data_IF_073558815258
#
_entry.id   IF_073558815258
#
_cell.length_a   1.000
_cell.length_b   1.000
_cell.length_c   1.000
_cell.angle_alpha   90.00
_cell.angle_beta   90.00
_cell.angle_gamma   90.00
#
_symmetry.space_group_name_H-M   'P 1'
#
loop_
_entity.id
_entity.type
_entity.pdbx_description
1 polymer ?
#
# COMPACT_ATOMS: atom_id res chain seq x y z
N UNK A 1 12.79 8.71 1.70
CA UNK A 1 11.76 10.08 1.68
C UNK A 1 10.90 9.61 2.31
N UNK A 2 10.40 10.39 3.18
CA UNK A 2 9.14 9.55 4.41
C UNK A 2 8.05 10.39 3.24
N UNK A 3 7.08 9.35 3.42
CA UNK A 3 5.92 9.40 2.87
C UNK A 3 4.86 10.23 3.84
N UNK A 4 4.26 11.18 3.35
CA UNK A 4 3.52 12.23 4.22
C UNK A 4 2.39 11.79 4.61
N UNK A 5 1.89 11.95 5.86
CA UNK A 5 0.38 11.47 6.22
C UNK A 5 0.30 9.64 7.28
N UNK A 6 1.61 8.81 6.93
CA UNK A 6 1.67 7.91 7.61
C UNK A 6 0.62 7.96 9.44
N UNK A 7 0.44 7.21 9.45
CA UNK A 7 0.25 6.95 10.88
C UNK A 7 0.79 6.00 11.74
N UNK A 8 1.49 4.60 11.08
CA UNK A 8 2.64 3.72 11.32
C UNK A 8 3.31 3.86 10.21
N UNK A 9 4.48 3.53 10.24
CA UNK A 9 5.72 3.07 9.51
C UNK A 9 5.86 1.48 9.83
N UNK A 10 5.40 0.92 10.91
CA UNK A 10 5.45 -0.56 11.47
C UNK A 10 5.30 -1.78 10.09
N UNK A 11 6.17 -2.40 10.14
CA UNK A 11 6.17 -3.65 8.97
C UNK A 11 6.62 -4.41 9.83
N UNK A 12 6.16 -5.51 9.72
CA UNK A 12 5.83 -7.36 10.42
C UNK A 12 7.19 -7.71 9.91
N UNK A 13 8.11 -7.36 10.75
CA UNK A 13 8.92 -8.52 10.61
C UNK A 13 8.76 -10.59 10.53
N UNK A 14 9.14 -10.77 9.76
CA UNK A 14 8.73 -12.69 9.31
C UNK A 14 9.38 -13.29 10.53
N UNK A 15 8.91 -14.04 11.02
CA UNK A 15 9.03 -14.77 11.82
C UNK A 15 10.22 -15.59 12.56
N UNK A 16 10.79 -15.92 10.88
CA UNK A 16 12.46 -16.72 10.54
C UNK A 16 13.47 -15.65 10.94
N UNK A 17 13.20 -14.25 11.15
CA UNK A 17 14.36 -13.05 11.33
C UNK A 17 14.06 -12.62 12.64
N UNK A 18 12.83 -13.22 13.21
CA UNK A 18 13.09 -12.79 14.94
C UNK A 18 13.57 -13.18 15.75
N UNK A 19 14.52 -12.34 16.33
CA UNK A 19 15.34 -12.87 17.48
C UNK A 19 14.51 -13.52 18.56
N UNK A 20 15.43 -14.84 18.94
CA UNK A 20 14.83 -15.60 20.32
C UNK A 20 14.18 -14.88 21.42
N UNK A 21 13.11 -15.84 21.64
CA UNK A 21 12.27 -14.93 22.83
C UNK A 21 13.18 -15.24 24.14
N UNK A 22 14.14 -16.10 24.22
CA UNK A 22 14.92 -16.05 25.38
C UNK A 22 15.55 -14.39 25.59
N UNK A 23 15.88 -13.86 24.48
CA UNK A 23 16.85 -12.74 24.59
C UNK A 23 16.13 -11.72 24.96
N UNK A 24 16.92 -10.07 25.15
CA UNK A 24 16.07 -9.46 25.35
C UNK A 24 15.66 -8.83 24.38
N UNK A 25 16.54 -8.86 22.98
CA UNK A 25 15.71 -8.28 21.89
C UNK A 25 14.21 -9.36 21.44
N UNK A 26 14.73 -10.11 21.62
CA UNK A 26 13.49 -11.15 21.38
C UNK A 26 12.17 -10.42 22.02
N UNK A 27 12.15 -10.22 23.52
CA UNK A 27 11.28 -9.74 24.43
C UNK A 27 10.76 -8.78 24.23
N UNK A 28 11.58 -7.29 23.77
CA UNK A 28 11.63 -6.45 23.07
C UNK A 28 10.37 -6.00 21.89
N UNK A 29 10.85 -7.17 20.83
CA UNK A 29 10.20 -7.11 19.45
C UNK A 29 8.77 -8.05 19.98
N UNK A 30 8.50 -8.76 20.73
CA UNK A 30 7.26 -9.30 21.37
C UNK A 30 6.51 -8.40 21.63
N UNK A 31 6.97 -7.46 22.57
CA UNK A 31 6.33 -6.82 23.45
C UNK A 31 5.63 -5.25 22.37
N UNK A 32 6.67 -5.01 21.50
CA UNK A 32 5.98 -4.34 20.50
C UNK A 32 4.86 -5.21 19.30
N UNK A 33 5.46 -6.09 18.88
CA UNK A 33 4.30 -7.06 18.10
C UNK A 33 2.94 -6.85 18.71
N UNK A 34 2.94 -7.23 19.57
CA UNK A 34 1.60 -7.12 20.72
C UNK A 34 1.17 -5.83 21.17
N UNK A 35 1.64 -4.78 21.41
CA UNK A 35 1.26 -3.40 21.36
C UNK A 35 0.48 -2.97 20.00
N UNK A 36 1.16 -3.24 18.82
CA UNK A 36 0.58 -3.20 17.04
C UNK A 36 -0.91 -4.04 17.15
N UNK A 37 -0.64 -5.42 17.27
CA UNK A 37 -1.89 -6.13 17.39
C UNK A 37 -2.92 -5.25 18.20
N UNK A 38 -2.83 -4.63 19.15
CA UNK A 38 -3.71 -4.18 20.16
C UNK A 38 -4.24 -2.78 18.88
N UNK A 39 -3.09 -2.14 18.57
CA UNK A 39 -3.47 -0.65 17.62
C UNK A 39 -4.59 -1.12 16.89
N UNK A 40 -4.14 -2.48 15.99
CA UNK A 40 -4.72 -2.63 14.66
C UNK A 40 -6.22 -3.09 14.78
N UNK A 41 -6.05 -3.74 16.04
CA UNK A 41 -7.52 -4.62 16.37
C UNK A 41 -8.42 -3.37 16.65
N UNK A 42 -7.99 -2.50 17.48
CA UNK A 42 -8.80 -0.72 17.45
C UNK A 42 -9.25 -0.53 16.16
N UNK A 43 -7.98 -0.03 15.03
CA UNK A 43 -7.92 0.83 14.00
C UNK A 43 -9.13 -0.61 13.16
N UNK A 44 -9.43 -1.77 13.24
CA UNK A 44 -10.17 -2.91 12.65
C UNK A 44 -11.92 -2.68 13.24
N UNK A 45 -11.55 -2.23 14.59
CA UNK A 45 -13.03 -2.20 15.38
C UNK A 45 -13.63 -0.83 14.39
N UNK A 46 -13.00 0.10 14.42
CA UNK A 46 -13.34 1.44 13.76
C UNK A 46 -13.91 1.23 12.83
N UNK A 47 -13.13 1.14 11.78
CA UNK A 47 -13.38 0.77 10.30
C UNK A 47 -14.60 -0.25 10.32
N UNK A 48 -15.13 -1.07 10.76
CA UNK A 48 -16.28 -2.76 11.01
C UNK A 48 -17.21 -1.63 11.61
N UNK A 49 -16.82 -0.53 12.70
CA UNK A 49 -18.38 0.21 13.34
C UNK A 49 -18.85 1.48 12.04
N UNK A 50 -18.19 1.94 11.67
CA UNK A 50 -18.17 3.25 10.62
C UNK A 50 -18.74 2.66 9.03
N UNK A 51 -18.06 1.22 8.58
CA UNK A 51 -18.16 0.69 7.49
C UNK A 51 -19.11 -0.46 7.42
N UNK A 52 -20.28 -0.65 7.66
CA UNK A 52 -20.94 -2.09 7.80
C UNK A 52 -20.95 -2.16 6.45
N UNK A 53 -20.63 -3.59 6.79
CA UNK A 53 -20.13 -4.53 5.20
C UNK A 53 -18.53 -4.70 5.25
N UNK A 54 -18.31 -4.11 5.61
CA UNK A 54 -16.24 -4.22 5.01
C UNK A 54 -15.98 -5.30 5.96
N UNK A 55 -15.11 -6.19 4.90
CA UNK A 55 -14.79 -7.02 4.97
C UNK A 55 -13.06 -7.12 4.86
N UNK A 56 -12.19 -7.76 5.59
CA UNK A 56 -10.72 -7.48 5.66
C UNK A 56 -10.29 -8.25 4.54
N UNK A 57 -10.70 -9.46 3.83
CA UNK A 57 -10.03 -10.64 3.16
C UNK A 57 -10.71 -9.92 1.67
N UNK A 58 -11.77 -9.41 1.91
CA UNK A 58 -12.23 -8.58 0.28
C UNK A 58 -11.45 -7.68 0.09
N UNK A 59 -11.04 -7.08 0.74
CA UNK A 59 -10.34 -5.75 0.77
C UNK A 59 -9.41 -5.83 0.14
N UNK A 60 -8.41 -6.75 1.02
CA UNK A 60 -6.85 -7.18 0.51
C UNK A 60 -6.87 -7.44 -1.10
N UNK A 61 -8.11 -8.33 -1.53
CA UNK A 61 -8.09 -8.89 -2.66
C UNK A 61 -8.28 -7.36 -3.83
N UNK A 62 -9.45 -6.55 -3.50
CA UNK A 62 -9.70 -5.62 -4.18
C UNK A 62 -8.59 -4.27 -4.00
N UNK A 63 -7.60 -4.20 -3.15
CA UNK A 63 -6.54 -4.00 -2.62
C UNK A 63 -5.21 -4.12 -3.72
N UNK A 64 -4.99 -5.36 -3.56
CA UNK A 64 -4.24 -5.20 -5.16
C UNK A 64 -4.95 -5.05 -6.19
N UNK A 65 -6.20 -5.53 -6.67
CA UNK A 65 -6.64 -4.92 -8.01
C UNK A 65 -6.02 -3.41 -7.94
N UNK A 66 -6.73 -2.66 -7.65
CA UNK A 66 -6.27 -1.44 -7.09
C UNK A 66 -4.98 -0.96 -7.28
N UNK A 67 -3.94 -1.83 -6.69
CA UNK A 67 -2.45 -1.65 -7.15
C UNK A 67 -2.05 -1.79 -8.57
N UNK A 68 -2.74 -2.69 -9.19
CA UNK A 68 -2.38 -3.23 -10.31
C UNK A 68 -2.93 -2.33 -11.44
N UNK A 69 -3.90 -2.37 -11.61
CA UNK A 69 -4.72 -0.62 -12.31
C UNK A 69 -3.82 0.51 -12.38
N UNK A 70 -3.44 1.02 -11.14
CA UNK A 70 -2.49 2.54 -10.76
C UNK A 70 -1.20 1.94 -11.66
N UNK A 71 -0.64 1.16 -11.37
CA UNK A 71 0.50 0.38 -11.89
C UNK A 71 0.16 0.54 -13.83
N UNK A 72 -0.64 -0.22 -13.77
CA UNK A 72 -0.97 0.34 -15.44
C UNK A 72 -1.46 1.46 -16.23
N UNK A 73 -2.24 1.98 -15.40
CA UNK A 73 -2.18 3.62 -15.78
C UNK A 73 -1.18 4.53 -15.03
N UNK A 74 -0.10 4.07 -14.48
CA UNK A 74 1.33 4.90 -14.63
C UNK A 74 1.39 4.59 -15.59
N UNK A 75 2.02 3.26 -16.50
CA UNK A 75 2.90 2.72 -17.16
C UNK A 75 2.32 3.96 -18.98
N UNK A 76 0.74 3.99 -18.76
CA UNK A 76 0.14 4.43 -19.83
C UNK A 76 0.04 6.18 -19.75
N UNK A 77 0.55 6.37 -18.80
CA UNK A 77 0.64 7.90 -18.46
C UNK A 77 -1.09 8.50 -18.34
N UNK A 78 -1.66 7.49 -18.12
CA UNK A 78 -3.24 7.87 -17.45
C UNK A 78 -3.53 8.63 -16.51
N UNK A 79 -3.06 10.13 -16.36
CA UNK A 79 -3.29 11.34 -15.35
C UNK A 79 -4.91 10.81 -15.02
N UNK A 80 -5.45 10.88 -15.73
CA UNK A 80 -7.33 10.91 -15.74
C UNK A 80 -7.45 9.69 -14.41
N UNK A 81 -7.11 8.33 -14.69
CA UNK A 81 -7.34 6.96 -13.95
C UNK A 81 -6.39 7.36 -12.79
N UNK A 82 -5.07 8.06 -12.65
CA UNK A 82 -4.64 8.09 -11.51
C UNK A 82 -5.13 9.14 -10.26
N UNK A 83 -5.70 10.46 -11.04
CA UNK A 83 -6.90 11.18 -10.41
C UNK A 83 -7.88 10.31 -9.59
N UNK A 84 -8.56 9.38 -9.55
CA UNK A 84 -9.50 8.98 -9.20
C UNK A 84 -8.97 7.92 -8.00
N UNK A 85 -7.87 7.05 -8.58
CA UNK A 85 -7.62 5.89 -7.65
C UNK A 85 -6.34 6.72 -6.35
N UNK A 86 -5.83 7.87 -6.68
CA UNK A 86 -4.48 7.90 -5.80
C UNK A 86 -5.41 9.02 -4.98
N UNK A 87 -4.82 9.07 -3.75
CA UNK A 87 -4.31 10.79 -3.14
C UNK A 87 -4.35 11.76 -3.64
N UNK A 88 -4.70 13.09 -3.53
CA UNK A 88 -4.08 14.50 -3.98
C UNK A 88 -2.77 14.13 -4.11
N UNK A 89 -1.74 13.88 -3.17
CA UNK A 89 -0.13 13.72 -2.68
C UNK A 89 0.30 12.70 -3.50
N UNK A 90 -0.16 11.60 -3.73
CA UNK A 90 0.63 10.71 -4.59
C UNK A 90 0.17 10.84 -5.81
N UNK A 91 -1.19 11.48 -6.53
CA UNK A 91 -1.53 11.72 -7.69
C UNK A 91 -0.13 12.93 -8.25
N UNK A 92 -0.03 14.16 -7.45
CA UNK A 92 1.03 14.99 -7.20
C UNK A 92 2.35 14.14 -7.78
N UNK A 93 2.85 13.42 -6.84
CA UNK A 93 4.14 12.74 -7.31
C UNK A 93 4.01 12.19 -8.89
N UNK A 94 3.27 10.81 -8.93
CA UNK A 94 3.23 10.18 -10.17
C UNK A 94 3.07 11.25 -11.47
N UNK A 95 1.77 11.84 -11.08
CA UNK A 95 1.84 12.98 -12.98
C UNK A 95 3.27 13.64 -12.72
N UNK A 96 3.96 14.32 -12.05
CA UNK A 96 5.53 14.62 -12.06
C UNK A 96 6.49 13.56 -12.12
N UNK A 97 6.59 12.84 -12.06
CA UNK A 97 7.29 11.40 -12.07
C UNK A 97 7.04 10.78 -13.89
N UNK A 98 5.90 10.72 -14.31
CA UNK A 98 5.40 10.86 -15.98
C UNK A 98 6.24 12.02 -16.88
N UNK A 99 5.99 13.04 -16.04
CA UNK A 99 6.27 14.20 -16.93
C UNK A 99 7.58 14.50 -16.83
N UNK A 100 8.48 13.78 -16.02
CA UNK A 100 9.96 14.26 -15.94
C UNK A 100 10.59 13.14 -17.06
N UNK A 101 10.29 11.98 -17.00
CA UNK A 101 11.09 11.03 -17.50
C UNK A 101 11.10 10.40 -19.15
N UNK A 102 10.20 11.30 -19.11
CA UNK A 102 9.73 10.91 -21.01
C UNK A 102 9.94 9.43 -21.33
N UNK A 103 10.06 8.38 -20.62
CA UNK A 103 10.42 6.65 -20.91
C UNK A 103 8.95 6.82 -21.51
N UNK A 104 8.84 5.91 -21.97
CA UNK A 104 7.38 4.66 -22.39
C UNK A 104 7.77 3.85 -21.76
N UNK A 105 7.03 2.90 -20.74
CA UNK A 105 7.64 1.27 -20.78
C UNK A 105 6.18 0.60 -20.17
N UNK A 106 5.95 -0.51 -20.39
CA UNK A 106 4.70 -0.83 -19.99
C UNK A 106 5.01 -1.83 -18.92
N UNK A 107 3.77 -2.13 -18.15
CA UNK A 107 4.07 -2.87 -16.42
C UNK A 107 3.16 -3.84 -17.05
N UNK A 108 3.41 -5.23 -16.06
CA UNK A 108 2.06 -6.22 -16.52
C UNK A 108 2.67 -6.98 -15.11
N UNK A 109 1.62 -7.49 -14.56
CA UNK A 109 1.55 -8.56 -13.01
C UNK A 109 1.81 -9.82 -14.50
N UNK A 110 2.39 -10.40 -13.64
CA UNK A 110 3.18 -11.74 -14.56
C UNK A 110 2.76 -13.00 -13.21
N UNK A 111 2.15 -12.68 -12.13
CA UNK A 111 1.80 -13.72 -10.78
C UNK A 111 1.66 -12.99 -9.58
N UNK A 112 0.68 -13.45 -9.07
CA UNK A 112 0.62 -13.25 -7.22
C UNK A 112 1.85 -14.63 -7.01
N UNK A 113 2.47 -13.99 -5.89
CA UNK A 113 2.90 -15.36 -5.13
C UNK A 113 2.09 -15.51 -3.72
N UNK A 114 1.67 -14.79 -3.41
CA UNK A 114 1.33 -14.89 -2.14
C UNK A 114 -0.04 -13.93 -2.38
N UNK A 115 -0.87 -14.34 -1.58
CA UNK A 115 -2.50 -13.92 -1.27
C UNK A 115 -2.08 -12.68 -1.01
N UNK A 116 -2.52 -11.34 -1.00
CA UNK A 116 -2.18 -10.13 -0.25
C UNK A 116 -3.05 -10.04 1.23
N UNK A 117 -2.12 -9.27 2.11
CA UNK A 117 -2.70 -9.35 3.35
C UNK A 117 -2.53 -8.59 3.98
N UNK A 118 -3.82 -8.07 4.94
CA UNK A 118 -3.76 -6.46 5.39
C UNK A 118 -2.83 -6.84 6.78
N UNK A 119 -1.54 -6.09 6.44
CA UNK A 119 -0.61 -6.09 7.57
C UNK A 119 -0.75 -5.02 8.84
N UNK A 120 -1.39 -4.44 8.77
CA UNK A 120 -1.43 -3.76 10.06
C UNK A 120 -3.30 -2.17 9.46
N UNK A 121 -3.78 -1.97 10.57
CA UNK A 121 -4.72 -1.29 10.47
C UNK A 121 -5.01 0.52 11.28
N UNK A 122 -4.87 1.52 11.09
CA UNK A 122 -5.01 2.39 11.78
C UNK A 122 -5.89 3.62 11.90
N UNK A 123 -6.61 4.24 12.85
CA UNK A 123 -7.56 5.51 12.24
C UNK A 123 -7.00 6.46 13.23
N UNK A 124 -7.12 7.49 13.00
CA UNK A 124 -6.35 9.05 13.13
C UNK A 124 -7.88 10.04 13.32
N UNK A 125 -8.27 10.57 13.96
CA UNK A 125 -8.89 12.15 14.58
C UNK A 125 -8.67 13.07 13.91
N UNK A 126 -9.00 13.78 13.59
CA UNK A 126 -8.15 15.45 12.93
C UNK A 126 -9.26 16.21 13.81
N UNK A 127 -8.65 17.23 14.44
CA UNK A 127 -9.24 18.62 15.14
C UNK A 127 -10.40 18.92 14.36
N UNK A 128 -10.77 18.69 13.50
CA UNK A 128 -12.01 19.38 12.05
C UNK A 128 -13.17 18.35 12.55
N UNK A 129 -12.92 17.35 12.92
CA UNK A 129 -14.20 16.06 12.98
C UNK A 129 -13.90 15.30 12.64
N UNK A 130 -13.37 15.02 11.12
CA UNK A 130 -12.26 14.29 10.00
C UNK A 130 -12.08 13.06 10.58
N UNK A 131 -12.25 12.12 10.69
CA UNK A 131 -11.63 11.02 10.56
C UNK A 131 -11.09 9.95 9.41
N UNK A 132 -9.74 9.67 9.39
CA UNK A 132 -9.03 8.69 8.75
C UNK A 132 -8.73 7.23 9.07
N UNK A 133 -9.22 6.31 7.93
CA UNK A 133 -8.66 4.94 8.32
C UNK A 133 -7.40 5.20 7.31
N UNK A 134 -6.41 4.20 7.67
CA UNK A 134 -5.53 3.65 6.91
C UNK A 134 -5.39 2.24 7.48
N UNK A 135 -5.20 1.47 5.91
CA UNK A 135 -5.23 -0.09 5.73
C UNK A 135 -3.56 0.11 4.89
N UNK A 136 -2.89 -0.67 5.64
CA UNK A 136 -1.30 -1.59 5.05
C UNK A 136 -1.92 -2.83 4.64
N UNK A 137 -1.45 -2.68 3.18
CA UNK A 137 -1.64 -4.67 2.99
C UNK A 137 -0.27 -4.72 1.81
N UNK A 138 0.09 -5.58 2.52
CA UNK A 138 0.67 -6.30 1.78
C UNK A 138 1.34 -7.00 0.53
N UNK A 139 1.85 -6.95 -0.73
CA UNK A 139 1.50 -8.01 -1.97
C UNK A 139 2.61 -8.58 -2.12
N UNK A 140 2.50 -9.57 -2.66
CA UNK A 140 3.96 -10.37 -3.24
C UNK A 140 3.57 -10.73 -4.88
N UNK A 141 4.31 -10.49 -5.10
CA UNK A 141 3.65 -10.78 -6.98
C UNK A 141 4.88 -10.40 -7.29
N UNK A 142 4.77 -11.47 -8.42
CA UNK A 142 5.94 -11.43 -9.70
C UNK A 142 5.30 -10.17 -10.90
N UNK A 143 6.26 -9.20 -11.31
CA UNK A 143 6.18 -7.98 -12.05
C UNK A 143 7.09 -8.14 -12.89
N UNK A 144 6.55 -8.07 -14.77
CA UNK A 144 7.56 -7.46 -15.61
C UNK A 144 7.12 -5.77 -16.30
N UNK A 145 8.54 -5.38 -16.51
CA UNK A 145 8.40 -3.93 -16.42
C UNK A 145 9.25 -4.34 -18.04
N UNK A 146 8.52 -3.28 -19.34
CA UNK A 146 9.13 -3.51 -20.63
C UNK A 146 9.89 -2.66 -20.91
N UNK A 147 10.84 -1.79 -21.20
CA UNK A 147 11.13 -0.07 -21.88
C UNK A 147 10.93 -0.23 -23.17
N UNK A 148 10.67 0.55 -23.36
CA UNK A 148 10.72 0.87 -24.72
C UNK A 148 11.39 2.25 -25.14
N UNK A 149 12.34 2.39 -26.17
CA UNK A 149 13.26 3.03 -26.52
C UNK A 149 13.14 3.45 -28.25
N UNK A 150 12.84 4.88 -28.64
CA UNK A 150 13.07 4.93 -30.00
C UNK A 150 14.26 4.66 -30.74
N UNK A 151 13.69 3.24 -31.39
CA UNK A 151 14.60 2.97 -32.67
C UNK A 151 15.41 1.35 -31.93
N UNK A 152 15.16 0.93 -30.75
CA UNK A 152 15.64 0.14 -30.44
C UNK A 152 15.19 -1.28 -29.59
N UNK A 153 15.22 -2.22 -29.83
CA UNK A 153 14.63 -3.45 -29.21
C UNK A 153 14.30 -3.48 -28.01
N UNK A 154 13.50 -3.70 -27.60
CA UNK A 154 12.35 -2.90 -26.00
C UNK A 154 12.99 -4.22 -25.17
N UNK A 155 13.66 -3.57 -23.68
CA UNK A 155 13.99 -4.40 -22.46
C UNK A 155 13.28 -4.84 -21.70
N UNK A 156 13.08 -5.67 -21.57
CA UNK A 156 12.19 -6.30 -20.30
C UNK A 156 13.12 -7.01 -18.89
N UNK A 157 12.57 -6.62 -18.42
CA UNK A 157 13.12 -7.11 -16.84
C UNK A 157 11.70 -7.59 -15.69
N UNK A 158 11.93 -8.93 -15.47
CA UNK A 158 10.77 -9.54 -14.67
C UNK A 158 11.87 -9.51 -13.34
N UNK A 159 10.76 -8.87 -12.06
CA UNK A 159 11.12 -9.03 -10.33
C UNK A 159 10.21 -9.84 -9.88
N UNK A 160 10.67 -10.15 -8.94
CA UNK A 160 9.64 -10.97 -7.54
C UNK A 160 9.58 -9.32 -6.88
N UNK A 161 8.38 -8.90 -5.80
CA UNK A 161 8.71 -7.62 -5.62
C UNK A 161 7.87 -7.57 -3.94
N UNK A 162 7.88 -7.20 -3.25
CA UNK A 162 7.24 -7.49 -1.69
C UNK A 162 7.12 -6.10 -1.34
N UNK A 163 5.80 -5.77 -1.42
CA UNK A 163 5.48 -3.64 -1.16
C UNK A 163 4.30 -3.89 -0.08
N UNK A 164 4.57 -3.07 1.07
CA UNK A 164 3.62 -2.77 1.49
C UNK A 164 2.67 -1.55 1.50
N UNK A 165 1.65 -1.50 0.63
CA UNK A 165 0.61 -0.47 -0.13
C UNK A 165 -0.21 0.56 1.03
N UNK A 166 -0.12 1.77 1.32
CA UNK A 166 -0.83 2.43 1.97
C UNK A 166 -2.13 3.00 1.41
N UNK A 167 -3.47 2.40 1.66
CA UNK A 167 -4.50 2.79 1.50
C UNK A 167 -5.43 3.54 2.60
N UNK A 168 -5.57 4.83 2.27
CA UNK A 168 -6.54 5.82 2.87
C UNK A 168 -7.55 6.68 2.66
N UNK A 169 -8.91 6.15 3.82
CA UNK A 169 -9.93 6.35 3.56
C UNK A 169 -10.63 7.53 4.36
N UNK A 170 -10.87 8.42 3.92
CA UNK A 170 -12.56 9.26 5.41
C UNK A 170 -13.18 8.26 5.77
N UNK A 171 -13.23 8.22 7.21
CA UNK A 171 -14.63 7.04 7.70
C UNK A 171 -15.66 8.20 8.20
N UNK A 172 -15.45 9.11 7.96
CA UNK A 172 -17.09 9.99 7.95
C UNK A 172 -17.69 10.58 7.35
N UNK A 173 -17.29 9.94 5.97
CA UNK A 173 -18.24 10.46 4.68
C UNK A 173 -18.37 8.98 4.49
N UNK A 174 -19.53 8.82 3.95
CA UNK A 174 -19.94 7.66 3.23
C UNK A 174 -19.28 7.39 2.02
N UNK A 175 -19.43 8.33 0.98
CA UNK A 175 -19.13 8.01 -0.36
C UNK A 175 -17.47 7.97 -0.65
N UNK A 176 -17.11 8.14 0.43
CA UNK A 176 -15.31 8.46 0.12
C UNK A 176 -14.69 7.21 -0.15
N UNK A 177 -13.96 7.45 -1.40
CA UNK A 177 -13.16 6.09 -2.15
C UNK A 177 -12.06 6.07 -1.13
N UNK A 178 -11.94 4.48 -1.07
CA UNK A 178 -9.96 4.10 -0.75
C UNK A 178 -9.07 4.44 -1.98
N UNK A 179 -8.30 5.92 -0.86
CA UNK A 179 -7.00 5.77 -1.83
C UNK A 179 -5.79 5.27 -1.60
N UNK A 180 -4.87 5.18 -2.97
CA UNK A 180 -4.04 4.86 -2.82
C UNK A 180 -2.60 6.11 -2.56
N UNK A 181 -2.30 5.72 -1.07
CA UNK A 181 -1.57 7.10 -0.58
C UNK A 181 0.07 6.60 -0.48
N UNK A 182 0.19 5.76 -0.75
CA UNK A 182 1.86 5.19 -1.13
C UNK A 182 2.29 3.75 -1.06
N UNK A 183 3.38 3.74 -0.06
CA UNK A 183 4.16 3.02 0.06
C UNK A 183 4.76 2.86 1.34
N UNK A 184 4.90 2.08 2.15
CA UNK A 184 6.31 1.71 3.44
C UNK A 184 7.69 1.46 2.95
N UNK A 185 8.99 2.13 3.53
CA UNK A 185 9.55 1.75 3.18
C UNK A 185 10.26 0.63 3.54
N UNK A 186 9.88 -0.53 2.70
CA UNK A 186 11.09 -1.27 3.39
C UNK A 186 12.54 -1.52 4.04
N UNK A 187 12.98 -1.56 4.90
CA UNK A 187 14.13 -1.84 5.58
C UNK A 187 15.62 -2.41 4.61
#
# INVERSE_FOLDING_TARGET
IQEFGLFSEYIPRPWAESPSLFTKAGLLSLNERIGEGVRSFFGLANVKFRLPGWKKDIFAIQAEELYNTMNEAYARGDVKLLKEICSPEMYAKLKREITNHNRVFDWQLVSSLRAPEIAHIRCARFASGYMFAQVVVRVDQKQKVTLHSKGAEPVSKTMNVIEYLVFQRQITEDSSPWWITGKLKTP
#
